data_IF_287619671402
#
_entry.id   IF_287619671402
#
_cell.length_a   1.000
_cell.length_b   1.000
_cell.length_c   1.000
_cell.angle_alpha   90.00
_cell.angle_beta   90.00
_cell.angle_gamma   90.00
#
_symmetry.space_group_name_H-M   'P 1'
#
loop_
_entity.id
_entity.type
_entity.pdbx_description
1 polymer ?
#
# COMPACT_ATOMS: atom_id res chain seq x y z
N UNK A 1 10.04 10.80 2.38
CA UNK A 1 9.59 9.76 2.10
C UNK A 1 7.58 9.46 2.29
N UNK A 2 7.24 9.17 1.04
CA UNK A 2 5.69 8.67 1.17
C UNK A 2 5.59 7.29 0.53
N UNK A 3 5.12 6.68 1.20
CA UNK A 3 3.95 4.90 0.98
C UNK A 3 2.83 5.26 0.83
N UNK A 4 2.80 5.15 -0.99
CA UNK A 4 1.81 5.19 -1.65
C UNK A 4 1.20 3.95 -1.93
N UNK A 5 -0.30 3.89 -1.32
CA UNK A 5 -1.42 3.02 -1.24
C UNK A 5 -2.46 3.31 -1.57
N UNK A 6 -3.57 2.41 -2.30
CA UNK A 6 -4.77 2.65 -2.11
C UNK A 6 -5.14 2.85 -1.22
N UNK A 7 -6.25 3.89 -1.09
CA UNK A 7 -6.80 4.50 0.04
C UNK A 7 -7.58 3.94 1.04
N UNK A 8 -8.42 3.21 0.09
CA UNK A 8 -9.75 2.59 0.52
C UNK A 8 -9.56 0.90 1.25
N UNK A 9 -8.63 -0.14 0.13
CA UNK A 9 -8.72 -1.21 0.09
C UNK A 9 -7.63 -1.91 -0.94
N UNK A 10 -7.84 -3.28 -0.84
CA UNK A 10 -7.18 -4.52 -1.87
C UNK A 10 -8.11 -5.57 -1.53
N UNK A 11 -8.42 -6.39 -2.92
CA UNK A 11 -9.33 -7.45 -2.49
C UNK A 11 -8.49 -8.75 -2.21
N UNK A 12 -8.78 -9.36 -1.33
CA UNK A 12 -8.57 -10.45 -0.60
C UNK A 12 -7.53 -11.28 -1.63
N UNK A 13 -7.76 -11.70 -2.25
CA UNK A 13 -7.65 -12.48 -3.32
C UNK A 13 -7.16 -11.98 -4.96
N UNK A 14 -6.16 -10.24 -4.68
CA UNK A 14 -6.05 -9.81 -5.44
C UNK A 14 -5.29 -9.20 -5.39
N UNK A 15 -4.18 -8.50 -6.35
CA UNK A 15 -2.84 -8.11 -6.84
C UNK A 15 -2.90 -6.80 -5.74
N UNK A 16 -1.90 -6.93 -5.03
CA UNK A 16 -1.59 -5.64 -4.07
C UNK A 16 -0.23 -4.81 -3.86
N UNK A 17 -0.60 -3.17 -4.06
CA UNK A 17 1.36 -3.41 -4.21
C UNK A 17 0.69 -1.72 -4.07
N UNK A 18 2.43 -1.37 -3.02
CA UNK A 18 2.47 -0.26 -3.02
C UNK A 18 3.87 0.39 -3.52
N UNK A 19 3.95 2.13 -2.95
CA UNK A 19 4.67 2.50 -4.07
C UNK A 19 5.68 3.71 -2.90
N UNK A 20 7.34 3.36 -2.72
CA UNK A 20 7.65 4.48 -1.97
C UNK A 20 8.24 5.85 -2.80
N UNK A 21 7.50 6.66 -2.37
CA UNK A 21 8.27 7.80 -3.30
C UNK A 21 9.25 8.56 -2.47
N UNK A 22 10.13 8.98 -3.10
CA UNK A 22 11.81 9.31 -2.41
C UNK A 22 12.43 10.50 -3.06
N UNK A 23 13.27 11.30 -2.47
CA UNK A 23 14.33 11.95 -3.40
C UNK A 23 15.58 11.16 -3.25
N UNK A 24 15.47 10.13 -2.51
CA UNK A 24 16.53 9.16 -2.04
C UNK A 24 16.84 8.29 -3.36
N UNK A 25 18.44 8.13 -3.68
CA UNK A 25 18.51 7.11 -4.97
C UNK A 25 18.74 5.94 -4.65
N UNK A 26 18.77 5.45 -2.91
CA UNK A 26 18.81 4.43 -2.30
C UNK A 26 18.38 4.26 -1.20
N UNK A 27 17.85 3.42 -0.47
CA UNK A 27 16.91 3.07 1.04
C UNK A 27 18.14 2.43 2.08
N UNK A 28 18.09 2.61 3.05
CA UNK A 28 18.83 2.26 4.27
C UNK A 28 18.38 0.75 4.80
N UNK A 29 17.20 0.73 4.45
CA UNK A 29 16.21 -1.33 4.38
C UNK A 29 15.30 -1.29 3.01
N UNK A 30 15.70 -2.37 2.85
CA UNK A 30 14.69 -2.94 1.95
C UNK A 30 13.71 -3.77 2.26
N UNK A 31 13.70 -3.77 3.22
CA UNK A 31 11.95 -4.70 3.48
C UNK A 31 10.86 -3.71 4.51
N UNK A 32 9.88 -4.10 4.03
CA UNK A 32 8.70 -3.84 4.14
C UNK A 32 8.17 -4.64 5.38
N UNK A 33 7.17 -3.99 6.49
CA UNK A 33 6.51 -4.50 7.09
C UNK A 33 4.96 -4.49 7.18
N UNK A 34 4.24 -5.37 6.85
CA UNK A 34 2.82 -5.03 6.92
C UNK A 34 2.15 -5.32 8.18
N UNK A 35 1.87 -4.44 8.63
CA UNK A 35 1.44 -4.66 10.15
C UNK A 35 -0.25 -4.25 10.55
N UNK A 36 -1.13 -5.28 11.51
CA UNK A 36 -2.04 -4.96 11.58
C UNK A 36 -2.36 -4.13 12.23
N UNK A 37 -3.36 -3.03 11.96
CA UNK A 37 -3.73 -1.73 12.55
C UNK A 37 -4.28 -1.93 13.80
N UNK A 38 -5.39 -3.12 14.19
CA UNK A 38 -5.61 -3.71 15.54
C UNK A 38 -4.84 -3.72 16.67
N UNK A 39 -3.54 -4.63 16.40
CA UNK A 39 -2.64 -5.47 17.65
C UNK A 39 -1.46 -4.37 17.27
N UNK A 40 -0.64 -3.86 16.33
CA UNK A 40 -0.02 -3.47 16.44
C UNK A 40 0.98 -4.50 15.75
N UNK A 41 0.61 -5.52 15.65
CA UNK A 41 1.85 -6.32 15.47
C UNK A 41 1.99 -6.75 13.79
N UNK A 42 3.52 -7.09 13.70
CA UNK A 42 3.75 -7.05 11.79
C UNK A 42 3.44 -8.60 11.95
N UNK A 43 2.46 -8.97 11.01
CA UNK A 43 1.52 -9.81 10.15
C UNK A 43 2.62 -10.71 8.89
N UNK A 44 3.10 -9.96 8.54
CA UNK A 44 4.05 -10.19 7.36
C UNK A 44 5.02 -9.42 6.86
N UNK A 45 6.29 -9.53 6.16
CA UNK A 45 7.14 -8.76 5.51
C UNK A 45 7.24 -9.63 4.16
N UNK A 46 7.61 -8.20 3.27
CA UNK A 46 7.35 -8.02 2.10
C UNK A 46 9.29 -7.38 1.19
N UNK A 47 9.54 -7.68 0.36
CA UNK A 47 10.75 -7.02 -0.10
C UNK A 47 10.55 -5.61 -1.45
N UNK A 48 11.38 -4.44 -0.80
CA UNK A 48 11.00 -3.42 -1.70
C UNK A 48 12.08 -3.62 -2.59
N UNK A 49 11.80 -3.31 -4.06
CA UNK A 49 12.39 -3.22 -5.53
C UNK A 49 12.44 -2.29 -5.48
N UNK A 50 13.58 -2.33 -6.30
CA UNK A 50 13.75 -0.89 -6.95
C UNK A 50 13.67 -0.60 -8.82
N UNK A 51 12.71 0.75 -8.39
CA UNK A 51 12.30 0.81 -9.68
C UNK A 51 13.39 2.28 -10.44
N UNK A 52 14.09 2.77 -9.75
CA UNK A 52 14.18 4.20 -9.76
C UNK A 52 13.44 5.50 -10.62
N UNK A 53 13.52 6.06 -11.40
CA UNK A 53 13.10 7.24 -12.08
C UNK A 53 12.47 6.84 -12.98
N UNK A 54 10.67 7.60 -12.71
CA UNK A 54 10.19 7.75 -14.02
C UNK A 54 10.27 8.76 -14.62
N UNK A 55 10.47 8.01 -16.13
CA UNK A 55 10.78 9.19 -16.95
C UNK A 55 11.31 10.78 -16.41
N UNK A 56 10.82 11.73 -16.97
CA UNK A 56 11.03 13.25 -16.52
C UNK A 56 10.07 13.58 -15.01
N UNK A 57 8.80 12.84 -14.32
CA UNK A 57 8.50 12.85 -13.06
C UNK A 57 9.46 13.45 -12.27
N UNK A 58 9.14 14.48 -11.68
CA UNK A 58 9.56 15.52 -10.77
C UNK A 58 9.43 14.53 -8.70
N UNK A 59 8.68 13.84 -8.71
CA UNK A 59 8.69 13.54 -7.38
C UNK A 59 9.83 12.90 -7.16
N UNK A 60 10.97 12.22 -7.55
CA UNK A 60 12.01 11.66 -7.69
C UNK A 60 12.57 10.36 -7.90
N UNK A 61 12.38 9.04 -6.69
CA UNK A 61 12.61 7.98 -7.12
C UNK A 61 11.71 6.68 -6.45
N UNK A 62 11.39 5.92 -7.38
CA UNK A 62 10.03 5.41 -6.88
C UNK A 62 10.53 3.45 -6.44
N UNK A 63 9.98 2.96 -5.19
CA UNK A 63 10.09 1.53 -5.23
C UNK A 63 8.82 1.01 -5.24
N UNK A 64 8.59 -0.67 -5.33
CA UNK A 64 8.02 -1.22 -5.47
C UNK A 64 7.75 -2.31 -4.14
N UNK A 65 6.78 -2.34 -3.49
CA UNK A 65 6.18 -3.76 -2.57
C UNK A 65 5.27 -4.14 -3.32
N UNK A 66 5.25 -5.42 -3.80
CA UNK A 66 4.32 -6.68 -4.03
C UNK A 66 4.33 -6.99 -3.12
N UNK A 67 3.03 -7.35 -1.89
CA UNK A 67 2.63 -7.79 -0.90
C UNK A 67 0.97 -8.80 -1.70
N UNK A 68 0.78 -9.21 -2.97
CA UNK A 68 -0.17 -9.68 -3.19
C UNK A 68 -0.65 -11.45 -2.78
N UNK A 69 0.76 -12.25 -2.32
CA UNK A 69 0.21 -13.32 -1.50
C UNK A 69 -0.06 -13.25 -0.62
N UNK A 70 -0.05 -11.90 0.63
CA UNK A 70 -1.07 -11.88 1.62
C UNK A 70 -2.58 -11.33 1.80
N UNK A 71 -3.34 -13.02 2.29
CA UNK A 71 -4.44 -12.88 1.55
C UNK A 71 -5.57 -12.98 2.95
N UNK A 72 -4.94 -12.38 4.40
CA UNK A 72 -5.98 -12.40 5.77
C UNK A 72 -6.69 -11.00 5.16
N UNK A 73 -7.92 -11.16 5.90
CA UNK A 73 -8.74 -10.05 5.61
C UNK A 73 -8.71 -9.17 6.88
N UNK A 74 -8.94 -7.76 7.19
CA UNK A 74 -8.13 -6.80 7.98
C UNK A 74 -8.29 -5.77 7.61
N UNK A 75 -7.52 -4.62 8.48
CA UNK A 75 -7.14 -3.54 8.28
C UNK A 75 -5.24 -3.30 8.59
N UNK A 76 -5.21 -2.52 7.76
CA UNK A 76 -3.51 -2.67 7.67
C UNK A 76 -2.84 -1.61 7.21
N UNK A 77 -1.90 -1.36 7.65
CA UNK A 77 -0.93 -0.34 6.93
C UNK A 77 0.76 -0.89 6.70
N UNK A 78 1.15 -0.30 5.71
CA UNK A 78 3.34 -0.66 5.61
C UNK A 78 3.58 0.51 6.59
N UNK A 79 5.03 -0.28 6.39
CA UNK A 79 5.84 0.19 7.44
C UNK A 79 7.58 0.28 6.20
N UNK A 80 7.71 1.18 6.23
CA UNK A 80 9.34 0.95 6.07
C UNK A 80 10.38 1.97 6.42
N UNK A 81 11.11 1.44 7.29
CA UNK A 81 11.82 2.48 8.07
C UNK A 81 11.37 3.38 9.12
N UNK A 82 10.96 4.67 9.05
CA UNK A 82 10.50 5.54 9.78
C UNK A 82 9.22 5.65 8.56
N UNK A 83 8.92 5.42 7.75
CA UNK A 83 7.85 6.34 6.95
C UNK A 83 6.62 4.72 6.70
N UNK A 84 5.61 5.47 7.07
CA UNK A 84 4.12 4.69 7.28
C UNK A 84 3.17 4.97 6.49
N UNK A 85 2.57 4.16 5.77
CA UNK A 85 1.11 4.39 4.65
C UNK A 85 -0.20 4.96 5.47
N UNK A 86 -1.15 5.25 4.96
CA UNK A 86 -2.15 5.38 5.51
C UNK A 86 -2.77 3.73 5.58
N UNK A 87 -3.80 3.97 6.11
CA UNK A 87 -4.34 2.10 6.80
C UNK A 87 -5.13 2.22 5.46
N UNK A 88 -5.54 0.96 5.15
CA UNK A 88 -6.29 -0.05 4.13
C UNK A 88 -6.61 -0.70 4.51
N UNK A 89 -7.56 -1.36 3.97
CA UNK A 89 -8.22 -2.67 4.82
C UNK A 89 -7.90 -3.73 3.17
N UNK A 90 -7.81 -5.03 3.68
CA UNK A 90 -7.88 -6.15 2.42
C UNK A 90 -8.97 -7.02 3.06
N UNK A 91 -10.34 -7.23 1.81
CA UNK A 91 -11.46 -7.78 2.01
C UNK A 91 -11.95 -8.36 0.45
N UNK A 92 -13.10 -9.02 0.94
CA UNK A 92 -13.69 -9.32 -0.30
C UNK A 92 -14.72 -8.12 -1.29
N UNK A 93 -14.60 -7.50 -2.28
CA UNK A 93 -15.46 -6.81 -2.88
C UNK A 93 -15.31 -5.47 -2.62
N UNK A 94 -14.31 -4.92 -1.86
CA UNK A 94 -14.28 -3.50 -1.51
C UNK A 94 -14.18 -2.48 -1.81
N UNK A 95 -14.29 -2.28 -3.22
CA UNK A 95 -14.71 -1.03 -3.65
C UNK A 95 -15.85 -1.27 -3.40
N UNK A 96 -16.49 -2.33 -4.00
CA UNK A 96 -17.94 -2.52 -4.35
C UNK A 96 -18.88 -1.92 -3.15
N UNK A 97 -18.34 -2.29 -1.76
CA UNK A 97 -19.02 -2.45 -0.99
C UNK A 97 -19.41 -0.69 -0.38
N UNK A 98 -17.76 -0.26 -0.39
CA UNK A 98 -17.06 1.43 0.21
C UNK A 98 -17.87 2.19 -0.74
N UNK A 99 -18.04 1.79 -1.94
CA UNK A 99 -18.14 3.53 -3.13
C UNK A 99 -19.37 3.15 -3.71
N UNK A 100 -20.23 2.13 -4.29
CA UNK A 100 -21.14 2.06 -4.85
C UNK A 100 -22.28 3.02 -4.32
N UNK A 101 -22.40 3.14 -3.19
CA UNK A 101 -23.96 3.70 -2.70
C UNK A 101 -23.44 4.87 -2.73
N UNK A 102 -22.52 5.56 -2.74
CA UNK A 102 -22.13 7.01 -2.91
C UNK A 102 -22.51 7.52 -4.29
N UNK A 103 -21.50 6.70 -4.75
CA UNK A 103 -21.53 6.88 -6.39
C UNK A 103 -22.80 6.97 -7.00
N UNK A 104 -23.94 6.25 -6.14
CA UNK A 104 -25.28 6.03 -6.67
C UNK A 104 -25.60 7.56 -6.57
N UNK A 105 -25.68 8.06 -5.29
CA UNK A 105 -26.04 9.08 -4.43
C UNK A 105 -25.49 10.42 -5.09
N UNK A 106 -24.35 9.83 -6.06
CA UNK A 106 -23.53 11.37 -6.89
C UNK A 106 -24.43 11.65 -8.31
N UNK A 107 -25.18 10.99 -8.85
CA UNK A 107 -25.84 10.97 -9.52
C UNK A 107 -27.35 11.01 -9.40
N UNK A 108 -27.57 10.92 -8.30
CA UNK A 108 -29.23 10.98 -8.16
C UNK A 108 -29.51 12.47 -7.97
#
# INVERSE_FOLDING_TARGET
MLLLTNHIGYERLGPKKAIIQTEQPHLSSYTAQLICATSEQTVATFAVEEQGKVANWHQGYFYLIDFSSFTDSGDYFLQVEDSRSSYFTVGEHILLNQTLSDVIHYFK
#
